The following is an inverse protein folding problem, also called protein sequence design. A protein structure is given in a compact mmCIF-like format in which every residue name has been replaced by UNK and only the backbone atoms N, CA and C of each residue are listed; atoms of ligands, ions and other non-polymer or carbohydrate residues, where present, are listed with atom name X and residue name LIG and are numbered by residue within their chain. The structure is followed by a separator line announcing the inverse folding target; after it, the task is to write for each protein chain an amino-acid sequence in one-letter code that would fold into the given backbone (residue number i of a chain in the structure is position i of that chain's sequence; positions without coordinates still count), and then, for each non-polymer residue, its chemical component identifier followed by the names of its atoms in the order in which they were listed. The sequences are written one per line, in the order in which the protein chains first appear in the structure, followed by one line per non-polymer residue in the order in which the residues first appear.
data_IF_092883961690
#
_entry.id   IF_092883961690
#
_cell.length_a   1.000
_cell.length_b   1.000
_cell.length_c   1.000
_cell.angle_alpha   90.00
_cell.angle_beta   90.00
_cell.angle_gamma   90.00
#
_symmetry.space_group_name_H-M   'P 1'
#
loop_
_entity.id
_entity.type
_entity.pdbx_description
1 polymer ?
#
# COMPACT_ATOMS: atom_id res chain seq x y z
N UNK A 1 -30.09 9.98 -8.18
CA UNK A 1 -30.32 9.79 -9.34
C UNK A 1 -29.30 8.55 -9.74
N UNK A 2 -29.85 7.34 -10.03
CA UNK A 2 -28.78 6.15 -10.20
C UNK A 2 -29.46 6.23 -11.55
N UNK A 3 -28.65 5.76 -12.26
CA UNK A 3 -28.10 5.87 -14.05
C UNK A 3 -28.44 4.39 -14.78
N UNK A 4 -28.61 3.50 -14.29
CA UNK A 4 -29.52 2.13 -14.42
C UNK A 4 -29.07 1.40 -15.51
N UNK A 5 -27.79 1.85 -15.85
CA UNK A 5 -26.79 1.10 -16.57
C UNK A 5 -26.36 -0.24 -16.11
N UNK A 6 -26.64 -1.26 -16.96
CA UNK A 6 -26.66 -2.67 -17.17
C UNK A 6 -25.43 -2.76 -16.63
N UNK A 7 -25.14 -4.27 -15.63
CA UNK A 7 -23.77 -4.28 -15.40
C UNK A 7 -22.94 -5.04 -16.27
N UNK A 8 -22.21 -4.53 -17.36
CA UNK A 8 -21.58 -5.50 -18.30
C UNK A 8 -19.87 -5.22 -17.87
N UNK A 9 -19.15 -5.92 -18.59
CA UNK A 9 -17.93 -6.16 -18.77
C UNK A 9 -16.91 -5.14 -18.17
N UNK A 10 -17.08 -4.33 -18.96
CA UNK A 10 -16.30 -2.92 -19.10
C UNK A 10 -16.80 -1.84 -17.65
N UNK A 11 -17.96 -1.68 -17.63
CA UNK A 11 -18.54 -1.47 -16.09
C UNK A 11 -18.41 -2.00 -15.02
N UNK A 12 -18.10 -3.20 -14.94
CA UNK A 12 -17.33 -4.17 -13.63
C UNK A 12 -15.95 -3.87 -13.32
N UNK A 13 -15.22 -3.56 -14.39
CA UNK A 13 -13.84 -3.62 -14.42
C UNK A 13 -14.01 -2.03 -13.81
N UNK A 14 -14.79 -0.76 -14.21
CA UNK A 14 -14.16 0.20 -13.45
C UNK A 14 -15.05 0.13 -11.99
N UNK A 15 -15.79 0.03 -12.02
CA UNK A 15 -16.65 -0.42 -10.17
C UNK A 15 -15.35 -1.22 -9.75
N UNK A 16 -14.84 -2.28 -10.49
CA UNK A 16 -13.78 -2.98 -9.43
C UNK A 16 -12.66 -2.18 -9.28
N UNK A 17 -12.27 -1.25 -10.00
CA UNK A 17 -11.14 -0.53 -9.93
C UNK A 17 -10.83 0.89 -8.84
N UNK A 18 -12.61 1.43 -9.11
CA UNK A 18 -13.34 2.57 -7.53
C UNK A 18 -13.23 1.69 -6.27
N UNK A 19 -13.46 0.54 -6.44
CA UNK A 19 -13.61 -0.03 -5.11
C UNK A 19 -12.33 -0.70 -4.42
N UNK A 20 -11.65 -1.17 -5.41
CA UNK A 20 -9.48 -1.26 -5.19
C UNK A 20 -9.21 -0.02 -4.75
N UNK A 21 -9.43 1.36 -5.40
CA UNK A 21 -8.84 2.65 -4.59
C UNK A 21 -9.49 2.96 -3.55
N UNK A 22 -10.34 2.50 -3.17
CA UNK A 22 -11.04 2.76 -1.93
C UNK A 22 -10.90 1.35 -0.61
N UNK A 23 -10.85 0.34 -0.76
CA UNK A 23 -10.15 -0.60 0.21
C UNK A 23 -9.21 -0.59 -0.04
N UNK A 24 -8.21 -0.38 1.83
CA UNK A 24 -7.00 -0.44 2.15
C UNK A 24 -6.13 -0.89 0.95
N UNK A 25 -4.91 -0.66 1.24
CA UNK A 25 -3.39 -1.17 0.65
C UNK A 25 -3.15 -2.30 0.08
N UNK A 26 -3.31 -2.71 -1.10
CA UNK A 26 -3.15 -3.82 -1.57
C UNK A 26 -2.02 -4.72 -0.62
N UNK A 27 -2.53 -6.28 -0.73
CA UNK A 27 -1.36 -7.04 -0.41
C UNK A 27 -0.33 -7.39 -1.42
N UNK A 28 1.01 -7.55 -0.81
CA UNK A 28 2.26 -7.25 -1.43
C UNK A 28 2.70 -9.34 -2.01
N UNK A 29 1.76 -9.99 -1.69
CA UNK A 29 2.05 -11.33 -1.64
C UNK A 29 0.99 -11.99 -2.82
N UNK A 30 0.06 -10.67 -3.92
CA UNK A 30 -1.06 -11.44 -4.44
C UNK A 30 -2.37 -11.20 -3.81
N UNK A 31 -3.25 -12.28 -4.61
CA UNK A 31 -4.60 -11.96 -4.42
C UNK A 31 -4.71 -13.26 -2.73
N UNK A 32 -5.25 -12.32 -1.88
CA UNK A 32 -5.56 -13.15 -0.71
C UNK A 32 -4.67 -13.96 0.09
N UNK A 33 -3.33 -13.81 0.15
CA UNK A 33 -2.58 -13.91 1.13
C UNK A 33 -1.75 -12.83 1.69
N UNK A 34 -1.87 -12.56 2.95
CA UNK A 34 -1.43 -11.55 3.78
C UNK A 34 0.25 -11.21 3.51
N UNK A 35 0.87 -10.17 3.64
CA UNK A 35 2.22 -10.47 3.58
C UNK A 35 2.99 -10.22 4.77
N UNK A 36 4.23 -10.95 4.18
CA UNK A 36 5.16 -11.44 5.68
C UNK A 36 5.32 -10.39 6.37
N UNK A 37 4.89 -10.20 7.91
CA UNK A 37 5.31 -9.05 8.86
C UNK A 37 6.56 -9.42 9.21
N UNK A 38 7.39 -8.32 9.53
CA UNK A 38 8.80 -8.31 10.51
C UNK A 38 8.52 -7.08 11.16
N UNK A 39 8.47 -7.26 12.64
CA UNK A 39 8.39 -6.32 13.70
C UNK A 39 10.14 -6.12 14.11
N UNK A 40 10.70 -4.43 13.62
CA UNK A 40 11.82 -4.24 13.86
C UNK A 40 11.54 -3.05 14.92
N UNK A 41 12.19 -3.50 16.55
CA UNK A 41 12.70 -2.25 17.50
C UNK A 41 13.87 -1.58 16.96
N UNK A 42 13.55 0.03 16.74
CA UNK A 42 14.78 1.03 16.81
C UNK A 42 14.83 1.97 17.74
N UNK A 43 15.69 2.71 17.85
CA UNK A 43 15.93 4.08 18.96
C UNK A 43 14.71 4.55 18.03
N UNK A 44 14.27 6.00 19.38
CA UNK A 44 13.14 6.52 18.68
C UNK A 44 13.81 7.73 17.59
N UNK A 45 14.78 8.26 17.71
CA UNK A 45 15.47 9.23 16.86
C UNK A 45 15.57 8.53 15.17
N UNK A 46 16.01 7.29 14.94
CA UNK A 46 15.72 6.20 13.64
C UNK A 46 14.25 6.58 13.26
N UNK A 47 13.25 6.35 14.56
CA UNK A 47 11.95 6.11 13.82
C UNK A 47 11.16 7.38 13.65
N UNK A 48 12.12 8.89 14.17
CA UNK A 48 11.40 10.05 13.35
C UNK A 48 12.13 10.37 12.29
N UNK A 49 13.43 10.36 12.45
CA UNK A 49 14.10 10.61 11.24
C UNK A 49 13.68 9.98 9.61
N UNK A 50 13.03 8.37 9.94
CA UNK A 50 12.37 7.51 9.17
C UNK A 50 10.99 8.62 8.29
N UNK A 51 10.31 8.77 9.68
CA UNK A 51 9.17 9.73 9.65
C UNK A 51 8.93 10.87 8.73
N UNK A 52 10.30 11.49 8.89
CA UNK A 52 10.72 12.91 8.20
C UNK A 52 10.87 12.86 6.50
N UNK A 53 11.68 11.67 6.27
CA UNK A 53 11.96 11.41 5.67
C UNK A 53 10.91 10.80 4.80
N UNK A 54 10.25 9.89 4.97
CA UNK A 54 9.09 9.62 4.26
C UNK A 54 7.91 10.77 3.98
N UNK A 55 7.72 11.50 4.60
CA UNK A 55 6.72 12.52 4.74
C UNK A 55 7.58 13.21 3.12
N UNK A 56 8.64 13.91 3.09
CA UNK A 56 9.57 14.58 2.74
C UNK A 56 9.12 13.83 0.92
N UNK A 57 9.28 12.80 1.25
CA UNK A 57 9.15 11.79 -0.25
C UNK A 57 7.62 11.37 -0.82
N UNK A 58 6.81 11.83 -0.03
CA UNK A 58 5.53 11.33 -0.19
C UNK A 58 4.63 9.81 0.16
N UNK A 59 5.67 9.00 0.56
CA UNK A 59 5.96 7.36 0.95
C UNK A 59 5.27 7.49 2.56
N UNK A 60 4.38 6.47 2.74
CA UNK A 60 4.40 5.71 4.10
C UNK A 60 5.49 5.31 4.64
N UNK A 61 5.79 5.38 6.15
CA UNK A 61 6.60 4.38 7.15
C UNK A 61 7.19 3.21 6.11
N UNK A 62 6.01 2.02 6.01
CA UNK A 62 6.18 0.53 5.65
C UNK A 62 6.60 0.50 3.99
N UNK A 63 6.53 2.01 3.84
CA UNK A 63 7.35 1.65 1.92
C UNK A 63 8.24 1.87 1.62
N UNK A 64 9.18 3.44 2.85
CA UNK A 64 10.51 3.37 2.85
C UNK A 64 11.44 2.11 3.31
N UNK A 65 10.77 1.48 4.79
CA UNK A 65 11.03 0.73 5.35
C UNK A 65 11.79 -0.63 4.12
N UNK A 66 10.24 -0.76 3.65
CA UNK A 66 10.33 -1.83 2.53
C UNK A 66 11.43 -1.59 1.40
N UNK A 67 11.68 -0.86 0.92
CA UNK A 67 12.57 0.01 -0.47
C UNK A 67 14.32 -0.06 0.33
N UNK A 68 14.32 0.29 1.98
CA UNK A 68 15.39 0.19 2.22
C UNK A 68 15.91 -1.41 2.74
N UNK A 69 15.05 -1.80 3.08
CA UNK A 69 15.33 -3.67 2.99
C UNK A 69 15.33 -4.34 1.80
N UNK A 70 15.05 -3.98 0.51
CA UNK A 70 14.69 -4.96 -0.98
C UNK A 70 16.12 -4.19 -1.25
N UNK A 71 16.69 -2.85 -0.96
CA UNK A 71 18.24 -2.31 -1.21
C UNK A 71 19.23 -3.32 0.02
N UNK A 72 19.23 -3.26 0.86
CA UNK A 72 20.19 -4.05 1.88
C UNK A 72 19.96 -5.64 1.14
N UNK A 73 18.91 -6.23 1.12
CA UNK A 73 18.81 -7.74 1.09
C UNK A 73 19.14 -8.16 -0.75
N UNK A 74 19.47 -7.02 -1.47
CA UNK A 74 20.53 -7.24 -3.34
C UNK A 74 21.63 -7.21 -3.23
#
# INVERSE_FOLDING_TARGET
MHDGRPLDEDSAEEIIERVNRKRGRPSLTGVGARSPQIAVRVPADIRDRLKERAEREGKTLSQLAREALESYAS
#
